data_IF_926433706400
#
_entry.id   IF_926433706400
#
_cell.length_a   1.000
_cell.length_b   1.000
_cell.length_c   1.000
_cell.angle_alpha   90.00
_cell.angle_beta   90.00
_cell.angle_gamma   90.00
#
_symmetry.space_group_name_H-M   'P 1'
#
loop_
_entity.id
_entity.type
_entity.pdbx_description
1 polymer ?
#
# COMPACT_ATOMS: atom_id res chain seq x y z
N UNK A 1 10.98 15.94 -17.87
CA UNK A 1 9.50 15.12 -17.42
C UNK A 1 8.83 16.07 -17.09
N UNK A 2 7.50 16.08 -16.72
CA UNK A 2 6.67 17.02 -15.84
C UNK A 2 5.79 16.05 -15.32
N UNK A 3 5.00 16.33 -14.11
CA UNK A 3 3.20 15.74 -14.12
C UNK A 3 2.28 16.51 -14.33
N UNK A 4 1.81 15.72 -15.22
CA UNK A 4 0.68 16.78 -16.12
C UNK A 4 -0.84 16.63 -15.07
N UNK A 5 -1.23 15.00 -14.60
CA UNK A 5 -2.61 14.84 -14.05
C UNK A 5 -2.24 13.67 -12.71
N UNK A 6 -2.38 14.11 -11.45
CA UNK A 6 -2.77 12.81 -10.62
C UNK A 6 -4.46 12.86 -10.27
N UNK A 7 -4.78 11.40 -10.68
CA UNK A 7 -6.41 11.21 -10.68
C UNK A 7 -6.28 9.41 -9.57
N UNK A 8 -7.46 9.64 -8.73
CA UNK A 8 -8.05 8.24 -8.08
C UNK A 8 -8.64 7.71 -8.50
N UNK A 9 -8.80 6.49 -8.73
CA UNK A 9 -9.96 5.39 -9.60
C UNK A 9 -10.22 5.11 -8.27
N UNK A 10 -11.47 5.20 -7.90
CA UNK A 10 -12.23 4.51 -6.49
C UNK A 10 -12.51 2.62 -6.75
N UNK A 11 -11.85 2.01 -6.74
CA UNK A 11 -12.25 0.24 -6.42
C UNK A 11 -13.22 0.47 -5.21
N UNK A 12 -14.30 -0.44 -5.19
CA UNK A 12 -15.39 -1.05 -4.18
C UNK A 12 -14.26 -2.49 -4.05
N UNK A 13 -14.31 -3.03 -2.80
CA UNK A 13 -13.82 -4.46 -2.51
C UNK A 13 -14.43 -4.95 -1.34
N UNK A 14 -15.33 -6.57 -1.83
CA UNK A 14 -15.98 -6.94 -0.57
C UNK A 14 -14.73 -7.69 0.49
N UNK A 15 -15.53 -7.82 1.63
CA UNK A 15 -14.95 -8.45 2.47
C UNK A 15 -15.57 -9.39 2.88
N UNK A 16 -15.03 -10.90 2.59
CA UNK A 16 -15.77 -11.80 3.11
C UNK A 16 -15.81 -11.87 4.70
N UNK A 17 -17.42 -12.34 4.79
CA UNK A 17 -17.62 -11.95 6.09
C UNK A 17 -16.85 -13.57 6.91
N UNK A 18 -16.18 -14.15 7.51
CA UNK A 18 -15.05 -15.04 7.79
C UNK A 18 -15.84 -15.61 9.21
N UNK A 19 -17.06 -14.75 9.78
CA UNK A 19 -17.93 -14.91 11.18
C UNK A 19 -16.62 -15.33 12.17
N UNK A 20 -15.74 -14.68 12.49
CA UNK A 20 -14.63 -14.55 13.54
C UNK A 20 -14.60 -13.28 13.77
N UNK A 21 -14.85 -12.81 14.92
CA UNK A 21 -14.39 -11.36 15.21
C UNK A 21 -12.77 -11.68 16.15
N UNK A 22 -12.22 -10.26 15.76
CA UNK A 22 -11.29 -10.12 16.17
C UNK A 22 -10.99 -8.88 17.29
N UNK A 23 -10.14 -8.69 18.11
CA UNK A 23 -10.29 -7.52 19.12
C UNK A 23 -10.19 -6.27 18.10
N UNK A 24 -9.31 -6.54 16.63
CA UNK A 24 -9.34 -5.50 15.66
C UNK A 24 -10.88 -5.62 15.07
N UNK A 25 -11.50 -6.12 15.67
CA UNK A 25 -13.16 -5.94 15.17
C UNK A 25 -13.66 -6.71 13.69
N UNK A 26 -14.38 -7.38 13.56
CA UNK A 26 -15.00 -8.11 12.08
C UNK A 26 -14.44 -7.34 10.77
N UNK A 27 -13.64 -8.38 10.51
CA UNK A 27 -13.86 -8.07 9.05
C UNK A 27 -14.33 -8.84 8.51
N UNK A 28 -15.35 -7.79 7.73
CA UNK A 28 -16.61 -7.93 6.46
C UNK A 28 -17.20 -6.71 6.15
N UNK A 29 -17.73 -6.91 5.08
CA UNK A 29 -18.30 -5.55 4.70
C UNK A 29 -17.65 -5.34 3.35
N UNK A 30 -17.67 -3.96 2.77
CA UNK A 30 -17.28 -3.60 1.66
C UNK A 30 -16.79 -2.34 2.13
N UNK A 31 -15.14 -2.00 1.04
CA UNK A 31 -14.15 -1.28 1.98
C UNK A 31 -13.90 -0.71 0.22
N UNK A 32 -13.23 0.79 0.63
CA UNK A 32 -12.96 1.44 -0.74
C UNK A 32 -11.61 1.70 -1.52
N UNK A 33 -10.85 1.01 -1.82
CA UNK A 33 -9.61 1.00 -2.19
C UNK A 33 -9.61 2.03 -3.35
N UNK A 34 -8.74 3.24 -3.53
CA UNK A 34 -7.70 4.07 -4.70
C UNK A 34 -6.72 3.60 -5.40
N UNK A 35 -7.20 3.90 -6.65
CA UNK A 35 -5.91 3.28 -7.81
C UNK A 35 -5.14 4.83 -7.99
N UNK A 36 -3.84 5.41 -6.91
CA UNK A 36 -3.78 6.56 -7.47
C UNK A 36 -2.58 6.33 -8.73
N UNK A 37 -3.31 7.31 -9.74
CA UNK A 37 -2.10 7.39 -10.95
C UNK A 37 -1.52 8.79 -10.94
N UNK A 38 -0.42 9.14 -11.53
CA UNK A 38 0.48 10.20 -11.70
C UNK A 38 0.77 10.30 -12.90
N UNK A 39 0.26 10.88 -14.01
CA UNK A 39 0.43 11.43 -15.73
C UNK A 39 1.61 12.36 -15.97
N UNK A 40 2.32 12.14 -16.66
CA UNK A 40 3.54 13.33 -17.17
C UNK A 40 2.94 13.41 -18.64
N UNK A 41 3.94 14.41 -18.91
CA UNK A 41 4.08 14.87 -20.49
C UNK A 41 5.07 13.95 -21.59
N UNK A 42 5.46 13.31 -20.85
CA UNK A 42 6.16 11.38 -21.34
C UNK A 42 4.93 10.52 -22.16
N UNK A 43 3.90 10.71 -21.31
CA UNK A 43 3.03 9.88 -21.18
C UNK A 43 3.42 8.40 -20.58
N UNK A 44 4.24 8.76 -19.70
CA UNK A 44 4.79 7.56 -18.19
C UNK A 44 3.88 7.87 -17.36
N UNK A 45 3.44 6.68 -16.51
CA UNK A 45 2.23 6.77 -15.68
C UNK A 45 3.05 6.14 -14.40
N UNK A 46 2.71 6.41 -12.82
CA UNK A 46 3.29 6.10 -12.24
C UNK A 46 2.08 5.38 -11.13
N UNK A 47 1.85 4.82 -10.54
CA UNK A 47 0.59 4.06 -9.56
C UNK A 47 0.95 3.37 -8.12
N UNK A 48 0.05 3.61 -7.43
CA UNK A 48 0.22 3.34 -5.92
C UNK A 48 -1.81 3.01 -5.91
N UNK A 49 -2.09 1.69 -5.09
CA UNK A 49 -2.97 1.87 -4.38
C UNK A 49 -3.00 2.35 -2.83
N UNK A 50 -4.19 2.86 -2.23
CA UNK A 50 -4.33 3.99 -1.54
C UNK A 50 -5.09 3.51 -0.81
N UNK A 51 -4.95 3.20 0.46
CA UNK A 51 -5.55 2.79 1.35
C UNK A 51 -5.47 1.21 1.55
N UNK A 52 -5.73 0.68 2.65
CA UNK A 52 -5.35 -0.45 3.63
C UNK A 52 -6.50 -1.65 3.52
N UNK A 53 -6.35 -2.99 3.38
CA UNK A 53 -7.93 -3.99 3.39
C UNK A 53 -8.26 -3.59 4.35
N UNK A 54 -8.48 -3.38 5.63
CA UNK A 54 -9.37 -3.12 6.62
C UNK A 54 -9.82 -1.75 6.44
N UNK A 55 -9.55 -0.89 6.48
CA UNK A 55 -9.71 0.59 6.33
C UNK A 55 -10.20 1.62 5.07
N UNK A 56 -9.52 0.77 4.24
CA UNK A 56 -10.07 1.60 3.03
C UNK A 56 -8.88 2.70 3.09
N UNK A 57 -9.42 3.18 1.95
CA UNK A 57 -8.15 4.42 1.58
C UNK A 57 -9.25 6.09 1.66
N UNK A 58 -10.36 5.85 1.34
CA UNK A 58 -11.81 6.99 1.09
C UNK A 58 -10.68 8.56 1.94
N UNK A 59 -10.65 8.38 3.50
CA UNK A 59 -9.63 9.62 4.07
C UNK A 59 -8.82 10.08 3.44
N UNK A 60 -8.12 9.29 2.78
CA UNK A 60 -6.57 9.55 2.06
C UNK A 60 -7.08 10.57 0.85
N UNK A 61 -8.06 10.36 0.12
CA UNK A 61 -8.00 10.83 -1.24
C UNK A 61 -8.42 12.25 -1.47
N UNK A 62 -9.21 12.87 -0.35
CA UNK A 62 -9.56 14.54 -0.44
C UNK A 62 -7.53 14.94 -0.37
N UNK A 63 -7.53 14.57 0.89
CA UNK A 63 -5.32 15.09 1.04
C UNK A 63 -4.83 14.94 -0.04
N UNK A 64 -4.67 14.24 -0.49
CA UNK A 64 -3.89 13.78 -1.95
C UNK A 64 -4.31 14.94 -2.57
N UNK A 65 -5.62 14.82 -2.65
CA UNK A 65 -6.29 15.17 -4.45
C UNK A 65 -6.18 17.00 -4.15
N UNK A 66 -6.79 17.60 -2.88
CA UNK A 66 -6.95 18.70 -2.67
C UNK A 66 -5.49 19.56 -2.40
N UNK A 67 -4.79 18.73 -1.26
CA UNK A 67 -3.13 19.42 -1.00
C UNK A 67 -2.23 19.27 -1.45
N UNK A 68 -1.74 17.40 -2.30
CA UNK A 68 -0.52 17.27 -2.66
C UNK A 68 -0.86 17.25 -4.43
N UNK A 69 -1.38 17.20 -4.88
CA UNK A 69 -1.66 17.35 -6.18
C UNK A 69 -1.47 18.55 -6.56
N UNK A 70 -1.42 19.96 -6.06
CA UNK A 70 -1.42 21.06 -6.44
C UNK A 70 -0.11 21.57 -6.20
N UNK A 71 0.90 20.86 -5.48
CA UNK A 71 2.10 20.79 -4.99
C UNK A 71 3.12 20.04 -5.96
N UNK A 72 2.51 19.17 -6.58
CA UNK A 72 2.90 18.45 -7.60
C UNK A 72 2.87 18.69 -9.03
N UNK A 73 1.76 18.97 -9.79
CA UNK A 73 1.46 19.91 -11.02
C UNK A 73 2.44 20.44 -11.20
N UNK A 74 3.08 19.93 -12.60
CA UNK A 74 4.23 20.61 -13.44
C UNK A 74 5.95 20.58 -13.08
N UNK A 75 6.06 19.86 -11.61
CA UNK A 75 7.20 19.11 -11.30
C UNK A 75 7.85 18.41 -11.75
N UNK A 76 9.35 17.91 -11.98
CA UNK A 76 9.80 17.10 -12.50
C UNK A 76 9.39 15.86 -11.15
N UNK A 77 9.15 14.46 -11.61
CA UNK A 77 8.90 13.59 -10.62
C UNK A 77 10.24 13.03 -10.32
N UNK A 78 11.75 13.11 -11.17
CA UNK A 78 12.93 12.88 -10.19
C UNK A 78 13.41 13.27 -9.16
N UNK A 79 12.49 14.94 -8.81
CA UNK A 79 12.63 15.78 -7.88
C UNK A 79 12.18 15.44 -6.66
N UNK A 80 13.03 13.93 -6.38
CA UNK A 80 11.84 13.28 -5.26
C UNK A 80 12.28 13.77 -3.83
N UNK A 81 13.80 14.22 -3.74
CA UNK A 81 14.52 15.30 -2.27
C UNK A 81 13.51 16.21 -2.21
N UNK A 82 13.45 16.96 -3.17
CA UNK A 82 12.81 18.14 -3.00
C UNK A 82 11.34 18.18 -2.83
N UNK A 83 10.75 17.08 -3.48
CA UNK A 83 9.47 16.59 -2.80
C UNK A 83 9.15 16.37 -1.86
N UNK A 84 10.05 15.18 -1.45
CA UNK A 84 10.47 15.03 0.24
C UNK A 84 10.58 16.24 1.22
N UNK A 85 11.26 16.92 0.94
CA UNK A 85 11.54 17.91 1.94
C UNK A 85 9.88 19.04 1.91
N UNK A 86 9.57 18.68 0.99
CA UNK A 86 8.19 19.54 1.13
C UNK A 86 7.05 18.98 1.81
N UNK A 87 7.57 17.96 1.63
CA UNK A 87 6.65 17.07 2.84
C UNK A 87 6.15 17.80 3.77
N UNK A 88 7.43 17.79 4.60
CA UNK A 88 8.08 17.96 6.38
C UNK A 88 7.29 19.29 6.27
N UNK A 89 7.21 20.77 5.23
CA UNK A 89 6.69 21.68 5.22
C UNK A 89 4.98 21.74 5.46
N UNK A 90 4.50 20.51 4.59
CA UNK A 90 3.20 20.51 4.69
C UNK A 90 2.38 19.81 5.85
N UNK A 91 3.09 18.68 6.30
CA UNK A 91 3.04 17.73 7.46
C UNK A 91 2.75 18.87 8.78
N UNK A 92 3.28 20.24 9.17
CA UNK A 92 4.01 20.73 9.97
C UNK A 92 2.56 22.12 9.95
N UNK A 93 2.23 22.13 8.57
CA UNK A 93 1.00 23.57 8.30
C UNK A 93 0.38 23.11 7.86
N UNK A 94 -0.31 21.71 7.03
CA UNK A 94 -1.63 21.50 6.73
C UNK A 94 -1.96 20.23 7.54
N UNK A 95 -1.38 19.50 7.90
CA UNK A 95 -1.35 18.20 8.38
C UNK A 95 -1.77 17.20 7.94
N UNK A 96 -0.59 17.28 6.72
CA UNK A 96 -0.23 16.20 5.85
C UNK A 96 0.49 14.79 6.73
N UNK A 97 -0.17 13.52 7.12
CA UNK A 97 0.70 12.76 7.48
C UNK A 97 1.70 12.04 6.43
N UNK A 98 2.14 10.78 7.19
CA UNK A 98 3.00 9.84 6.21
C UNK A 98 2.09 9.06 5.58
N UNK A 99 1.16 8.81 5.63
CA UNK A 99 0.31 7.79 5.43
C UNK A 99 -0.83 8.40 4.11
N UNK A 100 -0.85 10.01 4.32
CA UNK A 100 -1.06 10.54 2.90
C UNK A 100 -0.41 10.87 1.98
N UNK A 101 1.30 10.47 2.62
CA UNK A 101 2.28 10.68 1.50
C UNK A 101 2.42 9.52 0.55
N UNK A 102 3.00 8.73 1.72
CA UNK A 102 3.74 7.23 1.12
C UNK A 102 2.90 6.77 -0.17
N UNK A 103 1.48 6.89 -0.22
CA UNK A 103 1.01 6.51 -1.88
C UNK A 103 1.59 7.54 -3.22
N UNK A 104 2.03 8.38 -2.66
CA UNK A 104 2.24 9.39 -3.79
C UNK A 104 3.63 9.05 -4.17
N UNK A 105 4.12 9.02 -3.14
CA UNK A 105 6.16 8.63 -2.96
C UNK A 105 6.23 7.45 -3.42
N UNK A 106 5.53 6.22 -3.44
CA UNK A 106 5.36 4.87 -3.94
C UNK A 106 5.09 5.14 -6.13
N UNK A 107 4.26 6.15 -6.15
CA UNK A 107 4.11 6.24 -7.34
C UNK A 107 5.05 6.63 -7.84
N UNK A 108 5.62 7.93 -7.73
CA UNK A 108 7.01 8.38 -8.03
C UNK A 108 7.70 7.90 -7.91
N UNK A 109 8.21 6.63 -7.03
CA UNK A 109 9.22 5.67 -7.71
C UNK A 109 9.01 4.51 -8.87
N UNK A 110 7.41 4.44 -8.58
CA UNK A 110 6.89 3.33 -10.14
C UNK A 110 7.32 4.86 -11.44
N UNK A 111 7.15 5.76 -10.97
CA UNK A 111 7.77 6.70 -12.66
C UNK A 111 8.86 6.63 -12.64
N UNK A 112 9.91 6.55 -11.61
CA UNK A 112 11.49 6.41 -11.72
C UNK A 112 11.57 4.68 -12.76
N UNK A 113 11.30 4.05 -12.11
CA UNK A 113 11.50 2.64 -12.37
C UNK A 113 11.28 2.75 -13.58
N UNK A 114 9.84 3.16 -14.57
CA UNK A 114 9.43 3.38 -15.71
C UNK A 114 10.44 4.20 -16.71
N UNK A 115 10.43 4.98 -16.07
CA UNK A 115 11.62 5.91 -17.02
C UNK A 115 12.88 5.26 -17.40
N UNK A 116 13.37 4.98 -16.53
CA UNK A 116 14.62 4.03 -16.62
C UNK A 116 14.79 2.98 -17.04
N UNK A 117 13.90 2.34 -17.35
CA UNK A 117 13.00 0.83 -17.90
C UNK A 117 14.00 -0.06 -16.98
N UNK A 118 13.84 0.13 -15.43
CA UNK A 118 14.40 -0.73 -14.44
C UNK A 118 13.51 -1.03 -13.48
N UNK A 119 13.83 -2.22 -12.96
CA UNK A 119 12.88 -2.38 -11.33
C UNK A 119 13.36 -1.28 -10.33
N UNK A 120 12.55 -0.87 -9.80
CA UNK A 120 12.69 0.20 -8.17
C UNK A 120 14.00 -0.88 -7.91
N UNK A 121 14.10 -2.19 -7.21
CA UNK A 121 14.81 -2.60 -6.34
C UNK A 121 16.11 -2.39 -6.96
N UNK A 122 16.56 -2.27 -8.43
CA UNK A 122 17.97 -2.11 -9.04
C UNK A 122 18.23 -0.34 -8.89
N UNK A 123 17.21 0.35 -8.80
CA UNK A 123 17.56 1.29 -8.56
C UNK A 123 17.99 2.18 -7.16
N UNK A 124 17.29 1.34 -6.13
CA UNK A 124 17.60 1.36 -4.77
C UNK A 124 19.33 0.46 -4.29
N UNK A 125 19.89 0.14 -5.56
CA UNK A 125 20.90 -1.07 -5.16
C UNK A 125 20.82 -2.26 -4.67
N UNK A 126 20.00 -3.03 -5.59
CA UNK A 126 20.13 -4.51 -5.65
C UNK A 126 20.61 -5.32 -4.80
N UNK A 127 20.59 -5.59 -3.03
CA UNK A 127 21.37 -6.41 -2.15
C UNK A 127 20.62 -7.97 -2.72
N UNK A 128 19.99 -8.26 -2.77
CA UNK A 128 19.07 -9.69 -3.20
C UNK A 128 18.16 -9.49 -4.19
N UNK A 129 18.37 -10.84 -4.61
CA UNK A 129 17.47 -11.26 -5.97
C UNK A 129 16.29 -12.32 -5.80
N UNK A 130 16.36 -12.70 -5.03
CA UNK A 130 15.17 -13.20 -4.48
C UNK A 130 15.28 -13.27 -2.95
N UNK A 131 14.04 -13.26 -1.89
CA UNK A 131 13.56 -13.15 -0.74
C UNK A 131 12.79 -14.22 0.03
N UNK A 132 12.61 -14.59 0.88
CA UNK A 132 11.71 -15.61 1.57
C UNK A 132 10.26 -15.03 1.90
N UNK A 133 9.26 -15.51 1.40
CA UNK A 133 7.99 -15.09 1.73
C UNK A 133 7.36 -16.55 2.75
N UNK A 134 6.46 -15.44 3.46
CA UNK A 134 5.25 -16.38 4.39
C UNK A 134 3.86 -15.88 3.74
N UNK A 135 3.13 -17.26 4.01
CA UNK A 135 1.44 -16.92 3.86
C UNK A 135 1.13 -16.27 4.99
N UNK A 136 0.37 -15.28 4.74
CA UNK A 136 -0.48 -14.45 6.24
C UNK A 136 -1.93 -14.06 5.75
N UNK A 137 -3.22 -14.56 6.71
CA UNK A 137 -4.30 -14.02 6.29
C UNK A 137 -4.73 -13.76 7.52
N UNK A 138 -5.97 -13.07 7.59
CA UNK A 138 -6.91 -12.71 8.58
C UNK A 138 -7.46 -14.33 9.84
N UNK A 139 -7.74 -14.41 10.43
CA UNK A 139 -8.25 -15.16 11.33
C UNK A 139 -9.17 -15.65 10.65
N UNK A 140 -9.46 -16.86 9.89
CA UNK A 140 -10.52 -17.67 9.37
C UNK A 140 -10.84 -18.76 10.06
N UNK A 141 -10.41 -19.68 10.86
CA UNK A 141 -10.30 -21.05 11.56
C UNK A 141 -10.61 -20.37 12.90
N UNK A 142 -12.20 -21.42 13.81
CA UNK A 142 -12.25 -21.40 14.91
C UNK A 142 -11.27 -22.80 15.57
N UNK A 143 -11.00 -23.42 15.01
CA UNK A 143 -10.15 -24.29 15.40
C UNK A 143 -8.85 -24.97 15.22
N UNK A 144 -8.05 -25.32 16.37
CA UNK A 144 -6.79 -25.73 15.53
C UNK A 144 -6.07 -26.58 14.37
N UNK A 145 -7.48 -27.54 14.47
CA UNK A 145 -6.97 -28.39 13.37
C UNK A 145 -7.42 -27.49 11.61
N UNK A 146 -8.42 -26.59 11.73
CA UNK A 146 -8.58 -25.32 10.45
C UNK A 146 -7.11 -24.81 10.01
N UNK A 147 -5.97 -24.22 11.46
CA UNK A 147 -5.10 -24.07 11.03
C UNK A 147 -4.01 -24.89 10.49
N UNK A 148 -3.99 -26.08 10.79
CA UNK A 148 -3.19 -27.35 10.03
C UNK A 148 -3.43 -27.83 9.05
N UNK A 149 -5.06 -28.05 8.63
CA UNK A 149 -5.28 -28.08 7.47
C UNK A 149 -4.97 -26.94 6.29
N UNK A 150 -4.85 -25.64 6.52
CA UNK A 150 -4.38 -25.04 5.68
C UNK A 150 -2.75 -24.12 6.18
N UNK A 151 -2.38 -24.49 6.86
CA UNK A 151 -0.67 -24.81 6.93
C UNK A 151 0.05 -25.82 5.74
N UNK A 152 -0.86 -27.61 5.71
CA UNK A 152 -0.54 -28.30 5.09
C UNK A 152 -0.68 -28.16 3.47
N UNK A 153 -1.93 -27.02 2.96
CA UNK A 153 -2.22 -26.79 1.91
C UNK A 153 -1.08 -25.79 1.61
N UNK A 154 -0.95 -24.67 2.15
CA UNK A 154 0.37 -23.67 2.00
C UNK A 154 1.73 -24.17 1.74
N UNK A 155 2.20 -25.58 2.66
CA UNK A 155 3.22 -26.35 2.01
C UNK A 155 3.62 -26.85 1.28
N UNK A 156 2.86 -27.47 0.65
CA UNK A 156 2.12 -28.05 -0.42
C UNK A 156 2.19 -27.28 -1.96
N UNK A 157 1.92 -25.78 -1.41
CA UNK A 157 1.92 -25.17 -2.67
C UNK A 157 3.52 -23.78 -2.69
N UNK A 158 4.34 -24.78 -1.55
CA UNK A 158 5.88 -23.96 -1.73
C UNK A 158 6.01 -23.14 -0.36
N UNK A 159 5.47 -22.90 0.33
CA UNK A 159 5.65 -22.10 1.65
C UNK A 159 6.20 -22.87 2.27
N UNK A 160 7.40 -22.12 2.83
CA UNK A 160 7.87 -22.72 4.18
C UNK A 160 7.40 -21.83 5.92
N UNK A 161 6.68 -20.75 5.67
CA UNK A 161 6.61 -20.04 6.91
C UNK A 161 4.97 -19.96 6.54
N UNK A 162 4.47 -19.84 7.53
CA UNK A 162 3.17 -19.33 8.05
C UNK A 162 2.68 -18.19 9.17
N UNK A 163 2.10 -17.93 8.94
CA UNK A 163 1.91 -16.39 10.10
C UNK A 163 0.55 -16.72 10.66
N UNK A 164 0.30 -16.76 12.04
CA UNK A 164 -0.98 -17.17 12.33
C UNK A 164 -0.94 -15.56 13.28
N UNK A 165 -1.92 -14.94 12.68
CA UNK A 165 -2.22 -13.59 13.21
C UNK A 165 -3.10 -14.08 14.78
N UNK A 166 -2.34 -13.79 16.07
CA UNK A 166 -2.77 -13.71 16.70
C UNK A 166 -3.56 -12.42 17.53
N UNK A 167 -4.40 -12.30 18.19
CA UNK A 167 -5.13 -11.10 19.26
C UNK A 167 -4.55 -11.09 20.31
N UNK A 168 -4.31 -9.83 20.92
CA UNK A 168 -3.70 -9.47 21.75
C UNK A 168 -3.22 -10.09 22.68
N UNK A 169 -3.85 -11.31 22.96
CA UNK A 169 -3.77 -11.85 24.43
C UNK A 169 -2.74 -12.72 25.11
N UNK A 170 -1.75 -12.95 23.87
CA UNK A 170 -0.79 -14.40 24.09
C UNK A 170 0.72 -13.47 23.28
N UNK A 171 1.02 -11.77 23.35
CA UNK A 171 2.05 -11.12 23.76
C UNK A 171 2.02 -11.08 25.61
N UNK A 172 1.38 -11.18 26.42
CA UNK A 172 1.32 -10.80 27.80
C UNK A 172 1.54 -12.04 28.44
N UNK A 173 1.77 -12.97 28.06
CA UNK A 173 2.61 -14.01 28.92
C UNK A 173 4.21 -14.18 28.14
#
# INVERSE_FOLDING_TARGET
MKITNITIEVIEREIPDTGLDSDLGRFSGVTEQGLLRINTDAGIEGHCFVGEFRRGGRSLFNPILNVLKPELMGRDPADREWLWNRLGVLSSRRGITNNMWAPVDVALWDLAGKAANAPIYKLLGAQKYSTEVYATYPPRHETAEGFVKEASELMNSGFRSYCLLYTSDAADE
#
